data_IF_055619186489
#
_entry.id   IF_055619186489
#
_cell.length_a   1.000
_cell.length_b   1.000
_cell.length_c   1.000
_cell.angle_alpha   90.00
_cell.angle_beta   90.00
_cell.angle_gamma   90.00
#
_symmetry.space_group_name_H-M   'P 1'
#
loop_
_entity.id
_entity.type
_entity.pdbx_description
1 polymer ?
#
# COMPACT_ATOMS: atom_id res chain seq x y z
N UNK A 1 16.35 17.32 3.44
CA UNK A 1 15.14 16.91 2.73
C UNK A 1 15.11 15.17 2.24
N UNK A 2 14.09 14.15 2.85
CA UNK A 2 13.98 13.02 2.11
C UNK A 2 13.45 12.95 0.60
N UNK A 3 13.86 12.77 -0.34
CA UNK A 3 13.34 12.28 -2.05
C UNK A 3 12.17 11.20 -1.26
N UNK A 4 10.86 11.57 -1.49
CA UNK A 4 9.74 10.78 -1.93
C UNK A 4 8.76 10.68 -3.31
N UNK A 5 8.92 9.60 -3.65
CA UNK A 5 7.98 9.27 -4.65
C UNK A 5 6.68 9.46 -4.37
N UNK A 6 6.33 10.14 -4.93
CA UNK A 6 4.09 10.24 -4.57
C UNK A 6 3.50 9.53 -5.69
N UNK A 7 2.99 8.34 -5.29
CA UNK A 7 1.68 8.08 -6.07
C UNK A 7 0.17 8.24 -5.54
N UNK A 8 -1.28 8.58 -6.12
CA UNK A 8 -2.10 8.17 -5.38
C UNK A 8 -2.35 7.16 -5.90
N UNK A 9 -3.09 6.33 -5.27
CA UNK A 9 -4.05 5.17 -5.20
C UNK A 9 -5.58 5.44 -4.38
N UNK A 10 -6.42 4.61 -5.26
CA UNK A 10 -7.96 4.73 -5.36
C UNK A 10 -8.09 2.90 -5.09
N UNK A 11 -8.85 2.52 -4.45
CA UNK A 11 -9.65 1.57 -4.44
C UNK A 11 -11.03 1.29 -3.73
N UNK A 12 -11.50 0.27 -4.35
CA UNK A 12 -13.22 0.12 -4.29
C UNK A 12 -13.43 -1.43 -3.78
N UNK A 13 -14.90 -1.44 -3.28
CA UNK A 13 -15.54 -2.50 -3.20
C UNK A 13 -16.75 -2.35 -4.66
N UNK A 14 -16.66 -3.24 -5.14
CA UNK A 14 -17.80 -3.49 -6.51
C UNK A 14 -18.49 -4.25 -5.72
N UNK A 15 -20.19 -4.77 -5.88
CA UNK A 15 -20.74 -5.17 -5.43
C UNK A 15 -21.98 -5.55 -6.63
N UNK A 16 -22.21 -7.03 -7.00
CA UNK A 16 -23.10 -7.88 -7.72
C UNK A 16 -23.99 -8.54 -7.12
N UNK A 17 -25.48 -8.42 -7.03
CA UNK A 17 -26.30 -8.78 -5.85
C UNK A 17 -26.63 -10.44 -6.73
N UNK A 18 -26.60 -10.01 -8.74
CA UNK A 18 -26.67 -11.26 -8.55
C UNK A 18 -25.19 -11.86 -9.80
N UNK A 19 -24.47 -11.83 -8.93
CA UNK A 19 -23.35 -12.24 -9.63
C UNK A 19 -22.64 -11.57 -10.42
N UNK A 20 -21.17 -11.25 -10.56
CA UNK A 20 -20.21 -10.63 -11.50
C UNK A 20 -19.85 -11.48 -12.80
N UNK A 21 -20.11 -12.59 -12.73
CA UNK A 21 -19.49 -13.45 -14.04
C UNK A 21 -18.05 -13.30 -14.02
N UNK A 22 -17.39 -12.91 -13.78
CA UNK A 22 -15.75 -13.13 -13.97
C UNK A 22 -15.19 -14.35 -12.84
N UNK A 23 -13.88 -14.89 -14.20
CA UNK A 23 -13.12 -15.70 -13.71
C UNK A 23 -12.68 -15.79 -12.61
N UNK A 24 -12.14 -16.41 -11.55
CA UNK A 24 -11.73 -16.39 -9.92
C UNK A 24 -9.92 -16.29 -10.45
N UNK A 25 -9.55 -15.06 -11.16
CA UNK A 25 -8.05 -14.54 -11.41
C UNK A 25 -8.33 -13.57 -10.70
N UNK A 26 -7.01 -12.65 -10.65
CA UNK A 26 -6.67 -11.20 -10.81
C UNK A 26 -6.41 -10.74 -12.08
N UNK A 27 -6.80 -9.61 -12.39
CA UNK A 27 -6.18 -9.55 -13.87
C UNK A 27 -5.50 -7.77 -13.21
N UNK A 28 -4.45 -7.54 -13.95
CA UNK A 28 -4.06 -6.59 -13.70
C UNK A 28 -3.26 -5.83 -15.04
N UNK A 29 -3.95 -4.30 -15.31
CA UNK A 29 -3.49 -3.49 -16.27
C UNK A 29 -2.69 -2.85 -15.97
N UNK A 30 -1.59 -2.17 -16.93
CA UNK A 30 -0.49 -1.39 -16.83
C UNK A 30 -0.09 -0.96 -18.16
N UNK A 31 -0.33 0.74 -17.55
CA UNK A 31 0.16 1.36 -18.70
C UNK A 31 1.11 2.78 -17.93
N UNK A 32 1.99 3.38 -19.09
CA UNK A 32 2.47 4.37 -18.44
C UNK A 32 2.08 5.03 -16.81
N UNK A 33 2.65 4.94 -16.09
CA UNK A 33 2.62 5.86 -14.70
C UNK A 33 1.45 5.18 -13.51
N UNK A 34 0.37 3.78 -14.56
CA UNK A 34 -0.55 3.53 -13.99
C UNK A 34 -0.70 1.85 -13.84
N UNK A 35 -1.31 1.66 -12.84
CA UNK A 35 -2.00 0.34 -12.55
C UNK A 35 -3.27 0.43 -12.05
N UNK A 36 -3.87 -0.46 -13.06
CA UNK A 36 -5.20 -1.26 -11.96
C UNK A 36 -5.16 -2.49 -11.98
N UNK A 37 -6.13 -3.09 -11.11
CA UNK A 37 -6.41 -4.31 -11.05
C UNK A 37 -7.78 -4.80 -10.57
N UNK A 38 -8.25 -5.85 -11.19
CA UNK A 38 -9.50 -6.38 -10.69
C UNK A 38 -9.01 -7.78 -9.94
N UNK A 39 -9.44 -7.88 -8.83
CA UNK A 39 -9.25 -9.12 -7.68
C UNK A 39 -10.83 -9.33 -7.20
N UNK A 40 -11.65 -10.65 -8.01
CA UNK A 40 -12.76 -11.15 -7.21
C UNK A 40 -12.38 -11.88 -6.01
N UNK A 41 -13.50 -11.34 -5.18
CA UNK A 41 -13.48 -11.86 -3.82
C UNK A 41 -14.30 -13.06 -3.10
N UNK A 42 -15.40 -12.91 -4.02
CA UNK A 42 -16.95 -13.90 -3.94
C UNK A 42 -17.38 -13.74 -5.24
N UNK A 43 -18.32 -14.48 -5.39
CA UNK A 43 -19.29 -14.56 -6.45
C UNK A 43 -20.16 -13.57 -6.89
N UNK A 44 -19.67 -12.66 -5.86
CA UNK A 44 -20.89 -10.99 -5.76
C UNK A 44 -20.08 -9.93 -5.63
N UNK A 45 -18.48 -9.95 -5.01
CA UNK A 45 -17.70 -8.99 -4.63
C UNK A 45 -16.49 -8.95 -5.22
N UNK A 46 -16.22 -7.72 -5.82
CA UNK A 46 -14.72 -7.41 -6.48
C UNK A 46 -14.41 -6.30 -5.94
N UNK A 47 -12.86 -6.83 -5.03
CA UNK A 47 -12.15 -5.87 -5.27
C UNK A 47 -11.29 -4.84 -6.19
N UNK A 48 -11.11 -3.85 -6.29
CA UNK A 48 -10.25 -3.24 -7.40
C UNK A 48 -9.68 -2.19 -6.62
N UNK A 49 -8.43 -1.72 -7.39
CA UNK A 49 -7.56 -0.57 -7.15
C UNK A 49 -6.73 -0.02 -8.44
N UNK A 50 -6.47 0.99 -8.44
CA UNK A 50 -6.07 2.40 -9.36
C UNK A 50 -4.65 2.87 -8.52
N UNK A 51 -3.84 2.61 -8.85
CA UNK A 51 -2.63 3.74 -8.34
C UNK A 51 -2.27 4.16 -10.01
N UNK A 52 -2.40 5.39 -9.67
CA UNK A 52 -1.59 6.54 -10.82
C UNK A 52 0.01 7.44 -10.09
N UNK A 53 0.67 7.84 -10.79
CA UNK A 53 1.87 8.33 -10.65
C UNK A 53 1.61 9.70 -10.94
N UNK A 54 0.59 10.29 -10.27
CA UNK A 54 0.02 11.84 -10.59
C UNK A 54 1.13 12.82 -10.39
N UNK A 55 1.08 13.43 -11.53
CA UNK A 55 2.33 14.64 -11.50
C UNK A 55 1.83 15.45 -10.36
N UNK A 56 2.53 17.03 -10.16
CA UNK A 56 2.79 17.73 -9.05
C UNK A 56 1.35 18.53 -8.45
N UNK A 57 0.09 18.37 -9.29
CA UNK A 57 -1.09 19.18 -9.07
C UNK A 57 -2.32 17.58 -8.77
N UNK A 58 -1.93 17.02 -8.25
CA UNK A 58 -3.20 15.86 -7.71
C UNK A 58 -4.07 16.39 -7.71
N UNK A 59 -5.10 16.03 -8.45
CA UNK A 59 -6.70 16.27 -8.35
C UNK A 59 -7.04 16.59 -6.81
N UNK A 60 -7.47 18.31 -6.96
CA UNK A 60 -8.18 18.65 -5.35
C UNK A 60 -9.43 17.78 -5.41
N UNK A 61 -9.83 17.02 -6.40
CA UNK A 61 -10.87 16.11 -6.30
C UNK A 61 -10.75 14.63 -5.58
N UNK A 62 -9.96 14.66 -6.03
CA UNK A 62 -9.39 12.93 -5.08
C UNK A 62 -9.25 13.53 -3.53
N UNK A 63 -8.17 14.84 -2.99
CA UNK A 63 -8.13 15.63 -2.27
C UNK A 63 -9.87 15.59 -1.34
N UNK A 64 -10.61 15.67 -2.20
CA UNK A 64 -12.02 16.18 -1.23
C UNK A 64 -12.46 15.11 -0.20
N UNK A 65 -12.03 13.83 -0.86
CA UNK A 65 -12.66 12.37 0.64
C UNK A 65 -13.79 12.13 -0.47
N UNK A 66 -14.69 12.77 -1.73
CA UNK A 66 -16.12 12.65 -1.52
C UNK A 66 -15.96 11.22 -2.75
N UNK A 67 -16.55 10.20 -2.32
CA UNK A 67 -16.54 8.75 -2.82
C UNK A 67 -17.70 9.18 -4.69
N UNK A 68 -18.19 10.24 -4.61
CA UNK A 68 -18.70 10.77 -5.59
C UNK A 68 -17.40 11.08 -6.86
N UNK A 69 -16.97 12.17 -6.49
CA UNK A 69 -15.85 13.16 -6.93
C UNK A 69 -14.45 11.75 -7.05
N UNK A 70 -14.46 11.02 -6.06
CA UNK A 70 -13.36 10.12 -6.57
C UNK A 70 -13.93 9.16 -7.83
N UNK A 71 -14.80 8.49 -7.38
CA UNK A 71 -15.67 7.32 -8.66
C UNK A 71 -15.45 8.13 -9.98
N UNK A 72 -16.02 9.54 -9.94
CA UNK A 72 -16.14 10.29 -11.39
C UNK A 72 -14.72 10.49 -11.64
N UNK A 73 -13.85 11.04 -11.14
CA UNK A 73 -12.24 11.49 -11.35
C UNK A 73 -11.46 9.79 -11.95
N UNK A 74 -12.02 8.52 -11.60
CA UNK A 74 -11.51 7.31 -12.43
C UNK A 74 -11.87 7.06 -13.31
N UNK A 75 -13.70 7.27 -13.29
CA UNK A 75 -13.84 7.07 -14.50
C UNK A 75 -13.94 8.14 -15.89
N UNK A 76 -13.56 9.10 -15.61
CA UNK A 76 -13.15 10.32 -16.90
C UNK A 76 -11.53 10.57 -16.73
N UNK A 77 -11.17 9.55 -16.15
CA UNK A 77 -9.34 9.65 -16.57
C UNK A 77 -9.30 9.73 -18.02
N UNK A 78 -7.99 10.32 -18.36
CA UNK A 78 -7.36 10.40 -19.82
C UNK A 78 -6.55 9.25 -20.08
N UNK A 79 -6.48 8.36 -19.06
CA UNK A 79 -5.73 7.20 -19.51
C UNK A 79 -6.61 5.65 -19.77
N UNK A 80 -5.82 5.42 -20.78
CA UNK A 80 -6.01 4.40 -21.49
C UNK A 80 -6.23 3.01 -20.25
N UNK A 81 -7.79 2.84 -20.35
CA UNK A 81 -7.73 1.60 -19.32
C UNK A 81 -8.95 0.93 -19.66
N UNK A 82 -8.98 -0.60 -19.54
CA UNK A 82 -10.15 -1.11 -20.14
C UNK A 82 -11.23 -0.96 -19.96
N UNK A 83 -12.05 -1.20 -20.65
CA UNK A 83 -14.01 -1.20 -20.33
C UNK A 83 -14.28 -1.36 -19.09
N UNK A 84 -13.99 -3.03 -18.89
CA UNK A 84 -14.25 -3.86 -18.02
C UNK A 84 -14.02 -3.65 -16.60
N UNK A 85 -12.61 -3.05 -16.72
CA UNK A 85 -12.15 -2.21 -15.43
C UNK A 85 -13.56 -0.97 -15.12
N UNK A 86 -13.86 -0.31 -15.76
CA UNK A 86 -14.36 1.18 -15.81
C UNK A 86 -15.94 0.31 -15.54
N UNK A 87 -16.70 -0.61 -16.26
CA UNK A 87 -17.68 -0.94 -15.36
C UNK A 87 -17.47 -1.32 -14.52
N UNK A 88 -16.58 -2.16 -13.76
CA UNK A 88 -16.19 -2.61 -12.27
C UNK A 88 -16.12 -1.34 -11.23
N UNK A 89 -15.34 -0.08 -11.64
CA UNK A 89 -15.72 1.12 -10.68
C UNK A 89 -16.93 1.64 -10.82
N UNK A 90 -17.72 1.56 -11.84
CA UNK A 90 -19.09 1.92 -11.71
C UNK A 90 -20.07 1.23 -11.06
N UNK A 91 -19.90 0.09 -10.76
CA UNK A 91 -20.94 -0.85 -9.67
C UNK A 91 -20.06 -0.52 -8.00
N UNK A 92 -19.23 0.25 -7.48
CA UNK A 92 -18.65 0.53 -6.79
C UNK A 92 -19.83 0.63 -5.31
N UNK A 93 -19.41 0.17 -3.99
CA UNK A 93 -20.37 0.57 -3.02
C UNK A 93 -19.35 2.22 -2.78
N UNK A 94 -19.72 3.08 -2.89
CA UNK A 94 -19.42 4.52 -2.28
C UNK A 94 -19.29 4.49 -0.88
N UNK A 95 -19.36 4.10 -0.20
CA UNK A 95 -19.25 3.79 1.19
C UNK A 95 -17.74 3.06 1.46
N UNK A 96 -17.67 2.10 0.67
CA UNK A 96 -16.02 1.70 0.49
C UNK A 96 -15.20 2.17 -0.38
N UNK A 97 -15.28 2.98 -1.04
CA UNK A 97 -14.40 3.62 -2.11
C UNK A 97 -13.61 5.01 -1.20
N UNK A 98 -12.26 4.57 -1.47
CA UNK A 98 -11.56 5.68 -0.42
C UNK A 98 -10.31 5.84 -1.30
N UNK A 99 -9.73 6.80 -1.27
CA UNK A 99 -8.18 7.02 -1.84
C UNK A 99 -7.27 7.35 -0.42
N UNK A 100 -6.09 7.27 -0.98
CA UNK A 100 -4.94 7.28 -0.17
C UNK A 100 -3.89 7.79 -1.03
N UNK A 101 -2.86 8.68 -0.38
CA UNK A 101 -1.57 9.08 -0.86
C UNK A 101 -0.65 7.90 -0.55
N UNK A 102 0.24 7.66 -1.80
CA UNK A 102 1.15 6.44 -1.32
C UNK A 102 2.70 7.02 -2.07
N UNK A 103 3.42 6.79 -0.32
CA UNK A 103 4.50 7.78 -0.43
C UNK A 103 5.55 6.47 -0.22
N UNK A 104 6.65 6.64 -0.95
CA UNK A 104 7.82 5.69 -1.25
C UNK A 104 9.06 6.49 -0.67
N UNK A 105 9.81 5.64 0.60
CA UNK A 105 10.78 6.39 0.75
C UNK A 105 12.20 5.67 -0.24
N UNK A 106 12.96 6.05 -1.05
CA UNK A 106 13.97 5.82 -1.36
C UNK A 106 14.69 4.77 -0.20
N UNK A 107 15.28 3.71 -1.11
CA UNK A 107 15.46 2.42 -0.17
C UNK A 107 17.01 3.08 0.46
N UNK A 108 18.11 4.36 0.05
CA UNK A 108 19.00 4.46 0.60
C UNK A 108 18.74 4.76 2.07
N UNK A 109 17.58 5.65 2.21
CA UNK A 109 17.57 5.87 4.14
C UNK A 109 17.08 4.74 4.74
N UNK A 110 17.01 3.61 4.06
CA UNK A 110 17.07 1.94 4.91
C UNK A 110 18.68 1.74 4.96
N UNK A 111 19.34 1.69 3.76
CA UNK A 111 20.57 1.24 3.81
C UNK A 111 21.64 1.70 5.31
N UNK A 112 21.61 3.27 4.43
CA UNK A 112 22.63 4.49 5.30
C UNK A 112 21.87 5.28 6.53
N UNK A 113 20.50 5.12 7.03
CA UNK A 113 20.08 5.70 7.90
C UNK A 113 19.69 4.97 8.98
N UNK A 114 20.23 5.64 10.08
CA UNK A 114 20.14 5.29 11.77
C UNK A 114 18.51 4.65 11.89
N UNK A 115 18.36 3.24 12.34
CA UNK A 115 17.26 2.65 12.31
C UNK A 115 17.02 2.24 13.73
N UNK A 116 17.83 2.46 14.82
CA UNK A 116 17.96 2.19 16.08
C UNK A 116 18.97 2.99 17.04
N UNK A 117 17.90 3.72 18.13
CA UNK A 117 19.13 4.53 18.74
C UNK A 117 18.66 4.54 20.22
N UNK A 118 20.13 3.38 20.73
CA UNK A 118 19.58 2.64 22.15
C UNK A 118 18.65 1.70 22.09
N UNK A 119 17.78 2.21 22.90
CA UNK A 119 16.55 0.86 22.65
C UNK A 119 15.26 0.94 22.07
N UNK A 120 15.55 2.38 21.36
CA UNK A 120 14.90 2.69 20.30
C UNK A 120 14.57 2.24 18.95
N UNK A 121 14.00 1.13 17.93
CA UNK A 121 14.23 0.89 16.92
C UNK A 121 12.65 1.09 16.30
N UNK A 122 12.90 1.33 14.91
CA UNK A 122 12.00 1.43 14.06
C UNK A 122 11.54 0.56 13.05
N UNK A 123 10.33 0.28 12.93
CA UNK A 123 10.21 -0.88 12.04
C UNK A 123 8.62 -1.07 11.23
N UNK A 124 8.53 -1.79 10.51
CA UNK A 124 7.37 -1.71 9.45
C UNK A 124 7.36 -0.70 8.32
N UNK A 125 6.11 -0.10 8.28
CA UNK A 125 5.78 0.77 7.08
C UNK A 125 6.99 2.26 7.45
N UNK A 126 6.88 2.48 9.12
CA UNK A 126 7.73 3.34 9.41
C UNK A 126 9.01 3.87 9.14
N UNK A 127 9.58 2.05 9.30
CA UNK A 127 11.38 1.74 8.06
C UNK A 127 11.10 2.14 6.97
N UNK A 128 10.57 0.86 6.40
CA UNK A 128 10.65 0.81 4.98
C UNK A 128 8.63 0.49 4.85
N UNK A 129 8.45 1.69 3.94
CA UNK A 129 7.27 1.80 3.63
C UNK A 129 7.43 1.51 1.92
N UNK A 130 6.22 0.57 2.07
CA UNK A 130 6.58 -0.55 0.17
C UNK A 130 4.95 -0.28 -0.49
N UNK A 131 5.27 -0.35 -1.25
CA UNK A 131 4.39 0.43 -2.56
C UNK A 131 3.26 -1.19 -2.74
N UNK A 132 1.58 -0.85 -2.54
CA UNK A 132 1.50 -1.93 -2.51
C UNK A 132 1.44 -3.04 -3.49
N UNK A 133 1.79 -2.41 -4.55
CA UNK A 133 2.22 -3.25 -5.64
C UNK A 133 3.02 -4.76 -6.12
N UNK A 134 3.63 -4.99 -4.26
CA UNK A 134 4.63 -6.25 -4.17
C UNK A 134 3.67 -7.03 -3.18
N UNK A 135 2.38 -6.48 -2.23
CA UNK A 135 2.11 -6.83 -1.51
C UNK A 135 2.76 -7.80 -0.17
N UNK A 136 4.00 -7.04 -0.08
CA UNK A 136 4.69 -7.48 0.70
C UNK A 136 4.85 -6.59 2.48
N UNK A 137 4.33 -5.24 2.55
CA UNK A 137 4.83 -4.93 3.53
C UNK A 137 4.10 -5.33 4.67
N UNK A 138 3.04 -5.90 4.66
CA UNK A 138 2.78 -6.96 5.92
C UNK A 138 3.55 -7.85 6.39
N UNK A 139 3.93 -8.68 5.21
CA UNK A 139 4.88 -9.77 5.63
C UNK A 139 6.11 -9.64 6.13
N UNK A 140 6.59 -8.28 5.33
CA UNK A 140 7.90 -8.10 6.26
C UNK A 140 7.82 -7.21 7.78
N UNK A 141 6.90 -6.73 7.69
CA UNK A 141 7.11 -6.32 9.19
C UNK A 141 6.65 -7.40 10.50
N UNK A 142 5.69 -8.19 9.92
CA UNK A 142 5.83 -9.76 10.66
C UNK A 142 7.38 -10.34 10.68
N UNK A 143 8.26 -10.12 9.96
CA UNK A 143 9.37 -11.14 9.92
C UNK A 143 10.32 -10.20 11.09
N UNK A 144 10.00 -8.56 10.55
CA UNK A 144 11.02 -7.96 11.50
C UNK A 144 10.43 -8.11 12.89
N UNK A 145 8.98 -8.24 13.36
CA UNK A 145 8.35 -8.88 14.77
C UNK A 145 9.20 -10.03 15.09
N UNK A 146 9.01 -10.85 14.22
CA UNK A 146 9.88 -12.01 15.17
C UNK A 146 11.76 -11.96 15.35
N UNK A 147 12.12 -11.59 14.23
CA UNK A 147 13.50 -11.06 14.32
C UNK A 147 13.80 -10.42 15.75
N UNK A 148 13.06 -9.04 15.80
CA UNK A 148 12.95 -8.26 17.26
C UNK A 148 12.99 -9.24 18.50
N UNK A 149 11.78 -9.78 18.28
CA UNK A 149 12.00 -11.08 19.60
C UNK A 149 12.86 -12.06 20.13
N UNK A 150 13.19 -12.55 18.81
CA UNK A 150 14.34 -13.44 19.36
C UNK A 150 15.80 -12.46 19.21
N UNK A 151 16.01 -11.53 19.09
CA UNK A 151 17.03 -10.29 19.41
C UNK A 151 16.58 -10.16 21.23
N UNK A 152 15.82 -9.47 21.56
CA UNK A 152 15.28 -9.30 22.70
C UNK A 152 15.41 -10.72 24.37
N UNK A 153 14.56 -11.87 23.40
CA UNK A 153 14.39 -13.03 24.37
C UNK A 153 16.54 -13.48 24.58
N UNK A 154 17.03 -13.17 23.45
CA UNK A 154 18.36 -14.26 23.44
C UNK A 154 19.44 -13.07 23.84
N UNK A 155 18.81 -11.63 24.00
CA UNK A 155 19.58 -11.10 25.60
C UNK A 155 19.57 -11.45 26.44
N UNK A 156 18.16 -10.94 26.98
CA UNK A 156 17.68 -12.00 28.41
C UNK A 156 18.50 -13.11 28.49
N UNK A 157 18.35 -14.44 27.82
CA UNK A 157 18.95 -15.51 28.27
C UNK A 157 20.06 -15.41 27.95
N UNK A 158 21.27 -14.64 27.74
CA UNK A 158 22.62 -14.52 27.67
C UNK A 158 23.06 -13.64 29.10
N UNK A 159 22.32 -12.61 29.25
CA UNK A 159 23.06 -11.66 30.15
C UNK A 159 21.89 -11.23 31.02
N UNK A 160 21.08 -11.94 31.32
CA UNK A 160 20.03 -11.52 32.20
C UNK A 160 18.83 -10.06 32.30
N UNK A 161 19.52 -9.45 31.10
CA UNK A 161 19.03 -8.06 31.14
C UNK A 161 19.16 -7.67 29.55
N UNK A 162 18.18 -6.87 29.35
CA UNK A 162 18.59 -5.78 28.05
C UNK A 162 19.73 -5.10 27.50
N UNK A 163 20.80 -5.70 26.92
CA UNK A 163 21.96 -5.00 26.66
C UNK A 163 21.65 -4.17 25.05
N UNK A 164 21.86 -2.93 25.05
CA UNK A 164 21.82 -2.31 23.86
C UNK A 164 22.95 -3.00 22.86
N UNK A 165 22.78 -2.96 21.66
CA UNK A 165 24.16 -3.40 20.63
C UNK A 165 25.40 -2.37 20.49
N UNK A 166 25.06 -1.32 21.05
CA UNK A 166 25.87 0.03 21.00
C UNK A 166 26.55 -0.32 22.35
N UNK A 167 26.29 -0.95 23.31
CA UNK A 167 27.16 -1.65 24.08
C UNK A 167 28.37 -2.45 23.95
N UNK A 168 27.62 -3.32 22.99
CA UNK A 168 28.15 -4.21 23.06
C UNK A 168 29.58 -4.39 21.72
N UNK A 169 29.91 -3.41 21.16
CA UNK A 169 30.99 -3.06 20.22
C UNK A 169 31.59 -2.02 20.91
N UNK A 170 32.13 -1.62 22.37
CA UNK A 170 32.72 -1.13 22.65
C UNK A 170 33.80 -1.96 23.85
#
# INVERSE_FOLDING_TARGET
MLLSIRADGVRGLSVYPQGHGFDKKIQQFLNEGLRACIAPLSDTEIHWFLVSSSGPNGDNELKSGDPKLIQKNVLESSVDIPEVFLDVVQQSDLSKLTWTPLMIRVPWNLIFGKLSNGNITIAGDVMHPMTPDLAKGSCAALEEAVILGRHIGNSFHKHGELIPQEVLKA
#
